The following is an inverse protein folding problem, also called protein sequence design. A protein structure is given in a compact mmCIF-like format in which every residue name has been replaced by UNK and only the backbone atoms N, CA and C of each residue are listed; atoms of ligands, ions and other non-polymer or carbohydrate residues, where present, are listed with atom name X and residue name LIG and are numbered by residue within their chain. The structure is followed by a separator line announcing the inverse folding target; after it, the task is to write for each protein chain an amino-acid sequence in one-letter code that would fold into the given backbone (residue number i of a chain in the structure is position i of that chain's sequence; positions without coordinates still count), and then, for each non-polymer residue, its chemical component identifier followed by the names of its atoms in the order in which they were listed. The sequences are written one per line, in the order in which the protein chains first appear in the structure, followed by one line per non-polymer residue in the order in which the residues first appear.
data_IF_420189966502
#
_entry.id   IF_420189966502
#
_cell.length_a   1.000
_cell.length_b   1.000
_cell.length_c   1.000
_cell.angle_alpha   90.00
_cell.angle_beta   90.00
_cell.angle_gamma   90.00
#
_symmetry.space_group_name_H-M   'P 1'
#
loop_
_entity.id
_entity.type
_entity.pdbx_description
1 polymer ?
#
# COMPACT_ATOMS: atom_id res chain seq x y z
N UNK A 1 10.53 -15.61 -13.63
CA UNK A 1 9.71 -15.72 -14.71
C UNK A 1 8.30 -15.24 -13.67
N UNK A 2 7.60 -14.48 -14.10
CA UNK A 2 6.23 -14.11 -13.07
C UNK A 2 5.52 -15.44 -13.29
N UNK A 3 4.51 -15.35 -12.42
CA UNK A 3 3.76 -16.73 -12.62
C UNK A 3 2.28 -16.19 -12.43
N UNK A 4 1.25 -16.40 -12.81
CA UNK A 4 -0.27 -16.45 -12.39
C UNK A 4 -0.04 -16.17 -11.12
N UNK A 5 -0.15 -17.27 -10.40
CA UNK A 5 -0.05 -17.71 -9.25
C UNK A 5 0.53 -16.16 -8.18
N UNK A 6 1.55 -16.14 -8.81
CA UNK A 6 1.95 -14.67 -7.62
C UNK A 6 1.43 -13.59 -8.09
N UNK A 7 0.97 -13.20 -9.25
CA UNK A 7 0.50 -12.19 -9.53
C UNK A 7 -1.13 -12.17 -8.57
N UNK A 8 -1.93 -12.87 -8.90
CA UNK A 8 -3.35 -13.45 -7.94
C UNK A 8 -3.15 -13.21 -6.46
N UNK A 9 -1.90 -13.60 -6.00
CA UNK A 9 -1.40 -13.43 -4.61
C UNK A 9 -0.89 -12.63 -4.35
N UNK A 10 0.01 -11.40 -5.20
CA UNK A 10 -0.09 -10.28 -4.70
C UNK A 10 -1.25 -8.96 -5.07
N UNK A 11 -2.33 -9.26 -5.82
CA UNK A 11 -3.40 -8.88 -5.52
C UNK A 11 -4.01 -9.22 -4.50
N UNK A 12 -4.33 -10.02 -4.09
CA UNK A 12 -4.96 -10.01 -2.79
C UNK A 12 -4.43 -9.78 -2.04
N UNK A 13 -3.34 -9.70 -1.53
CA UNK A 13 -2.86 -8.82 -0.68
C UNK A 13 -2.94 -7.21 -0.52
N UNK A 14 -3.06 -7.06 -2.16
CA UNK A 14 -3.33 -5.15 -2.38
C UNK A 14 -5.19 -5.24 -2.28
N UNK A 15 -5.82 -6.33 -1.99
CA UNK A 15 -7.00 -6.03 -2.15
C UNK A 15 -7.80 -6.01 -3.64
N UNK A 16 -7.27 -5.99 -4.58
CA UNK A 16 -7.49 -6.26 -5.90
C UNK A 16 -8.25 -7.40 -6.61
N UNK A 17 -9.04 -7.21 -7.31
CA UNK A 17 -9.99 -8.05 -8.27
C UNK A 17 -9.40 -8.09 -9.39
N UNK A 18 -8.85 -9.15 -9.74
CA UNK A 18 -8.36 -8.99 -11.25
C UNK A 18 -9.70 -9.80 -12.30
N UNK A 19 -9.60 -9.16 -13.68
CA UNK A 19 -10.50 -10.14 -14.15
C UNK A 19 -9.69 -10.56 -15.34
N UNK A 20 -8.88 -9.76 -15.73
CA UNK A 20 -7.76 -10.75 -16.47
C UNK A 20 -6.26 -10.25 -16.47
N UNK A 21 -5.79 -11.81 -15.80
CA UNK A 21 -4.90 -11.99 -15.57
C UNK A 21 -3.64 -11.77 -16.58
N UNK A 22 -3.83 -12.29 -17.98
CA UNK A 22 -2.99 -12.27 -18.89
C UNK A 22 -2.35 -10.52 -19.54
N UNK A 23 -2.91 -9.90 -19.31
CA UNK A 23 -2.35 -8.31 -19.41
C UNK A 23 -1.44 -7.21 -18.27
N UNK A 24 -2.11 -8.45 -16.76
CA UNK A 24 -0.81 -7.66 -15.91
C UNK A 24 0.08 -8.53 -16.42
N UNK A 25 0.01 -9.74 -16.74
CA UNK A 25 1.52 -10.39 -16.43
C UNK A 25 2.78 -9.72 -17.19
N UNK A 26 2.56 -9.87 -18.36
CA UNK A 26 3.42 -9.16 -19.32
C UNK A 26 4.34 -7.57 -19.03
N UNK A 27 3.03 -6.91 -18.31
CA UNK A 27 3.45 -5.46 -17.95
C UNK A 27 4.31 -5.88 -16.51
N UNK A 28 4.13 -6.44 -15.73
CA UNK A 28 4.38 -6.94 -14.59
C UNK A 28 6.12 -7.43 -14.98
N UNK A 29 5.89 -8.74 -15.82
CA UNK A 29 7.11 -9.06 -15.91
C UNK A 29 8.10 -8.51 -16.53
N UNK A 30 8.01 -7.39 -17.63
CA UNK A 30 8.66 -5.99 -18.30
C UNK A 30 8.92 -4.79 -17.18
N UNK A 31 8.34 -4.76 -16.34
CA UNK A 31 8.54 -3.97 -15.03
C UNK A 31 9.93 -4.40 -13.98
N UNK A 32 9.52 -5.53 -13.54
CA UNK A 32 10.70 -6.50 -13.29
C UNK A 32 12.12 -6.71 -13.61
N UNK A 33 11.83 -6.73 -15.08
CA UNK A 33 12.67 -7.16 -16.13
C UNK A 33 13.77 -5.57 -15.67
N UNK A 34 12.65 -4.54 -15.91
CA UNK A 34 13.62 -3.00 -15.91
C UNK A 34 14.34 -2.85 -15.00
N UNK A 35 14.11 -3.70 -14.10
CA UNK A 35 14.69 -3.11 -12.35
C UNK A 35 15.72 -4.18 -12.15
N UNK A 36 16.08 -5.32 -12.95
CA UNK A 36 17.21 -6.13 -13.21
C UNK A 36 18.38 -4.83 -13.22
N UNK A 37 18.60 -4.06 -13.72
CA UNK A 37 19.31 -2.49 -13.91
C UNK A 37 19.38 -2.17 -12.67
N UNK A 38 19.25 -2.25 -11.62
CA UNK A 38 19.24 -1.83 -10.22
C UNK A 38 20.65 -3.15 -9.96
N UNK A 39 20.35 -4.35 -9.87
CA UNK A 39 21.25 -5.46 -9.42
C UNK A 39 22.44 -5.41 -10.31
N UNK A 40 22.70 -4.43 -10.81
CA UNK A 40 24.34 -4.57 -11.96
C UNK A 40 24.76 -2.62 -10.93
N UNK A 41 24.35 -2.66 -9.97
CA UNK A 41 24.60 -1.68 -9.53
C UNK A 41 25.70 -1.44 -8.06
N UNK A 42 25.64 -2.61 -7.86
CA UNK A 42 26.65 -3.08 -6.53
C UNK A 42 26.37 -2.13 -5.45
N UNK A 43 25.31 -2.26 -5.23
CA UNK A 43 24.59 -1.42 -3.77
C UNK A 43 25.01 -2.46 -2.36
N UNK A 44 25.33 -3.56 -2.58
CA UNK A 44 25.07 -4.46 -1.64
C UNK A 44 25.84 -4.20 -0.38
N UNK A 45 27.06 -2.94 -0.14
CA UNK A 45 27.63 -2.41 0.08
C UNK A 45 26.74 -1.30 1.37
N UNK A 46 26.39 -0.70 0.46
CA UNK A 46 26.07 0.45 0.97
C UNK A 46 25.06 0.38 2.22
N UNK A 47 24.89 1.47 3.17
CA UNK A 47 23.92 1.49 4.08
C UNK A 47 22.22 2.02 3.25
N UNK A 48 21.40 1.75 4.12
CA UNK A 48 19.98 2.62 3.89
C UNK A 48 19.97 3.57 4.34
N UNK A 49 19.78 4.89 3.63
CA UNK A 49 19.66 5.58 3.67
C UNK A 49 18.01 6.12 5.06
N UNK A 50 18.15 5.79 6.16
CA UNK A 50 17.43 6.54 6.95
C UNK A 50 17.15 7.69 7.23
N UNK A 51 15.43 7.98 7.27
CA UNK A 51 15.10 9.32 7.60
C UNK A 51 15.22 9.36 8.84
N UNK A 52 15.96 10.23 9.53
CA UNK A 52 16.26 10.20 10.59
C UNK A 52 15.47 11.29 11.38
N UNK A 53 14.63 11.46 12.43
CA UNK A 53 13.87 11.74 13.06
C UNK A 53 14.29 12.59 14.46
N UNK A 54 14.71 14.09 14.46
CA UNK A 54 14.65 14.62 15.71
C UNK A 54 13.65 14.49 16.90
N UNK A 55 14.41 14.50 17.88
CA UNK A 55 12.92 14.13 19.29
C UNK A 55 12.48 15.48 19.09
N UNK A 56 12.88 16.89 18.68
CA UNK A 56 12.52 18.03 18.67
C UNK A 56 11.26 17.65 18.19
N UNK A 57 11.21 17.29 16.55
CA UNK A 57 10.03 17.04 15.46
C UNK A 57 8.98 15.86 15.96
N UNK A 58 9.37 15.48 17.60
CA UNK A 58 7.78 14.88 17.70
C UNK A 58 6.74 15.38 17.94
N UNK A 59 5.84 15.14 17.89
CA UNK A 59 4.37 15.86 18.45
C UNK A 59 3.97 15.71 19.81
N UNK A 60 3.94 16.52 19.95
CA UNK A 60 3.27 17.03 21.44
C UNK A 60 2.09 16.39 21.77
N UNK A 61 2.08 15.94 23.02
CA UNK A 61 0.83 15.19 23.94
C UNK A 61 -0.44 16.47 24.38
N UNK A 62 -0.78 17.21 22.99
CA UNK A 62 -1.93 18.34 23.24
C UNK A 62 -3.31 17.68 22.66
N UNK A 63 -4.32 17.52 23.19
CA UNK A 63 -6.07 17.47 22.97
C UNK A 63 -6.28 18.82 21.68
N UNK A 64 -6.40 17.90 20.30
CA UNK A 64 -6.82 18.43 19.37
C UNK A 64 -7.93 18.49 18.73
N UNK A 65 -9.54 19.03 19.07
CA UNK A 65 -10.81 18.79 18.85
C UNK A 65 -10.87 18.89 17.37
N UNK A 66 -11.90 17.43 16.75
CA UNK A 66 -11.94 16.94 15.17
C UNK A 66 -13.39 18.21 14.86
N UNK A 67 -13.41 19.25 14.17
CA UNK A 67 -14.29 20.18 14.18
C UNK A 67 -15.36 19.12 12.87
N UNK A 68 -14.89 18.75 12.15
CA UNK A 68 -15.65 17.77 10.76
C UNK A 68 -16.48 16.69 11.12
N UNK A 69 -17.82 17.22 10.48
CA UNK A 69 -18.66 15.49 10.41
C UNK A 69 -17.97 14.47 9.61
N UNK A 70 -17.69 13.61 10.04
CA UNK A 70 -16.73 12.66 9.24
C UNK A 70 -17.49 11.35 8.78
N UNK A 71 -19.08 11.27 9.43
CA UNK A 71 -19.84 10.75 8.86
C UNK A 71 -20.83 11.62 7.73
N UNK A 72 -20.45 12.31 7.51
CA UNK A 72 -21.27 13.26 5.74
C UNK A 72 -20.37 12.82 4.72
N UNK A 73 -18.79 12.37 5.05
CA UNK A 73 -18.20 12.04 4.08
C UNK A 73 -18.70 10.93 3.95
N UNK A 74 -18.92 9.67 4.17
CA UNK A 74 -19.02 8.44 4.28
C UNK A 74 -20.47 7.50 3.37
N UNK A 75 -20.03 6.62 2.59
CA UNK A 75 -21.09 5.97 1.54
C UNK A 75 -21.89 5.46 2.35
N UNK A 76 -21.73 4.78 3.62
CA UNK A 76 -22.62 3.72 3.85
C UNK A 76 -22.26 3.74 5.50
N UNK A 77 -23.30 4.46 6.37
CA UNK A 77 -23.39 4.79 7.26
C UNK A 77 -24.77 4.34 8.47
N UNK A 78 -24.84 3.72 9.82
CA UNK A 78 -26.17 3.66 10.15
C UNK A 78 -25.99 4.54 11.85
N UNK A 79 -26.49 5.43 11.82
CA UNK A 79 -26.45 6.68 13.03
C UNK A 79 -25.06 7.05 13.20
N UNK A 80 -24.30 6.65 14.63
CA UNK A 80 -23.27 6.80 14.66
C UNK A 80 -21.84 6.09 14.18
N UNK A 81 -21.99 5.04 13.43
CA UNK A 81 -21.47 3.94 12.86
C UNK A 81 -21.05 3.58 11.53
N UNK A 82 -19.90 3.47 11.15
CA UNK A 82 -19.57 2.94 9.80
C UNK A 82 -20.30 0.97 9.44
N UNK A 83 -21.13 1.22 7.92
CA UNK A 83 -21.77 -0.01 7.98
C UNK A 83 -21.21 -0.66 7.07
N UNK A 84 -20.59 -2.09 7.39
CA UNK A 84 -19.92 -2.82 6.74
C UNK A 84 -20.34 -4.16 6.73
N UNK A 85 -20.26 -4.91 5.87
CA UNK A 85 -20.25 -6.46 5.80
C UNK A 85 -19.79 -7.20 7.09
N UNK A 86 -20.19 -7.92 8.03
CA UNK A 86 -19.74 -8.56 9.30
C UNK A 86 -18.26 -9.51 8.89
N UNK A 87 -17.29 -9.27 9.41
CA UNK A 87 -16.04 -10.15 9.07
C UNK A 87 -16.43 -11.48 9.50
N UNK A 88 -16.21 -12.72 8.91
CA UNK A 88 -16.51 -13.59 9.41
C UNK A 88 -15.42 -14.55 9.70
#
# INVERSE_FOLDING_TARGET
MVSKEEIERVAKLMRIEIDDHVVHMDRVQKMIEYFDILDKSGIETQELIVQEQKIENLREDKFIPYEDKLIDKLKNYKGTYIKAPKMV
#
